data_IF_604688643428
#
_entry.id   IF_604688643428
#
_cell.length_a   1.000
_cell.length_b   1.000
_cell.length_c   1.000
_cell.angle_alpha   90.00
_cell.angle_beta   90.00
_cell.angle_gamma   90.00
#
_symmetry.space_group_name_H-M   'P 1'
#
loop_
_entity.id
_entity.type
_entity.pdbx_description
1 polymer ?
2 water ?
#
# COMPACT_ATOMS: atom_id res chain seq x y z
N UNK A 2 5.96 19.67 -13.82
CA UNK A 2 5.17 19.47 -12.60
C UNK A 2 5.20 18.01 -12.13
N UNK A 3 5.70 17.09 -12.96
CA UNK A 3 5.86 15.69 -12.57
C UNK A 3 6.67 15.59 -11.27
N UNK A 4 6.31 14.62 -10.39
CA UNK A 4 7.02 14.43 -9.14
C UNK A 4 7.50 13.01 -8.98
N UNK A 5 8.44 12.90 -8.03
CA UNK A 5 9.10 11.67 -7.69
C UNK A 5 8.96 11.45 -6.21
N UNK A 6 8.51 10.25 -5.83
CA UNK A 6 8.39 9.97 -4.41
C UNK A 6 9.24 8.78 -4.03
N UNK A 7 10.53 8.97 -3.76
CA UNK A 7 11.37 7.83 -3.36
C UNK A 7 11.12 7.47 -1.91
N UNK A 8 11.24 6.18 -1.61
CA UNK A 8 11.04 5.60 -0.31
C UNK A 8 12.35 5.50 0.43
N UNK A 9 12.40 5.95 1.67
CA UNK A 9 13.63 5.89 2.46
C UNK A 9 13.30 5.41 3.89
N UNK A 10 14.32 4.90 4.60
CA UNK A 10 14.16 4.51 5.99
C UNK A 10 15.39 4.85 6.82
N UNK A 11 16.33 5.58 6.24
CA UNK A 11 17.43 6.17 6.95
C UNK A 11 17.71 7.58 6.44
N UNK A 12 18.41 8.35 7.29
CA UNK A 12 18.88 9.67 6.89
C UNK A 12 19.81 9.61 5.69
N UNK A 13 20.70 8.64 5.70
CA UNK A 13 21.63 8.39 4.60
C UNK A 13 20.88 8.18 3.26
N UNK A 14 19.85 7.34 3.26
CA UNK A 14 19.05 7.12 2.08
C UNK A 14 18.43 8.43 1.61
N UNK A 15 17.90 9.20 2.54
CA UNK A 15 17.21 10.45 2.18
C UNK A 15 18.18 11.38 1.43
N UNK A 16 19.42 11.47 1.94
CA UNK A 16 20.48 12.25 1.30
C UNK A 16 20.76 11.72 -0.12
N UNK A 17 20.69 10.42 -0.37
CA UNK A 17 21.03 9.87 -1.68
C UNK A 17 19.94 10.15 -2.71
N UNK A 18 18.68 10.37 -2.30
CA UNK A 18 17.59 10.52 -3.25
C UNK A 18 17.07 11.95 -3.39
N UNK A 19 17.54 12.85 -2.55
CA UNK A 19 17.06 14.22 -2.57
C UNK A 19 17.96 15.15 -3.41
N UNK A 20 18.64 14.67 -4.45
CA UNK A 20 19.45 15.49 -5.33
C UNK A 20 18.63 16.46 -6.20
N UNK A 21 17.30 16.32 -6.31
CA UNK A 21 16.57 16.97 -7.40
C UNK A 21 15.32 17.64 -6.90
N UNK A 22 14.86 18.62 -7.70
CA UNK A 22 13.55 19.21 -7.46
C UNK A 22 12.45 18.15 -7.60
N UNK A 23 11.22 18.58 -7.21
CA UNK A 23 9.99 17.83 -7.42
C UNK A 23 10.07 16.45 -6.76
N UNK A 24 10.92 16.30 -5.77
CA UNK A 24 11.21 15.03 -5.12
C UNK A 24 10.88 15.13 -3.59
N UNK A 25 10.05 14.18 -3.11
CA UNK A 25 9.45 14.15 -1.79
C UNK A 25 9.57 12.73 -1.26
N UNK A 26 10.03 12.64 -0.03
CA UNK A 26 10.25 11.33 0.57
C UNK A 26 8.93 10.62 0.91
N UNK A 27 8.92 9.30 0.73
CA UNK A 27 7.97 8.40 1.31
C UNK A 27 8.67 7.63 2.44
N UNK A 28 7.94 7.50 3.56
CA UNK A 28 8.34 6.60 4.64
C UNK A 28 7.21 5.61 4.90
N UNK A 29 7.54 4.32 4.76
CA UNK A 29 6.61 3.25 5.02
C UNK A 29 6.53 3.02 6.52
N UNK A 30 5.37 3.28 7.12
CA UNK A 30 5.24 3.17 8.58
C UNK A 30 5.24 1.72 9.08
N UNK A 31 5.19 0.75 8.17
CA UNK A 31 5.44 -0.67 8.50
C UNK A 31 6.90 -0.93 8.86
N UNK A 32 7.81 -0.10 8.36
CA UNK A 32 9.22 -0.38 8.37
C UNK A 32 9.90 -0.19 9.72
N UNK A 34 9.12 0.72 14.29
CA UNK A 34 8.20 0.96 15.39
C UNK A 34 7.81 2.44 15.49
N UNK A 35 6.61 2.67 16.04
CA UNK A 35 6.02 4.00 16.05
C UNK A 35 7.01 5.01 16.65
N UNK A 36 7.63 4.80 17.83
CA UNK A 36 8.56 5.78 18.39
C UNK A 36 9.71 6.10 17.42
N UNK A 37 10.22 5.10 16.72
CA UNK A 37 11.33 5.26 15.78
C UNK A 37 10.87 6.09 14.57
N UNK A 38 9.64 5.83 14.13
CA UNK A 38 9.04 6.60 13.05
C UNK A 38 8.97 8.08 13.41
N UNK A 39 8.43 8.36 14.60
CA UNK A 39 8.28 9.71 15.09
C UNK A 39 9.63 10.40 15.18
N UNK A 40 10.66 9.73 15.74
CA UNK A 40 11.96 10.33 15.81
C UNK A 40 12.55 10.59 14.40
N UNK A 41 12.39 9.63 13.49
CA UNK A 41 12.92 9.75 12.14
C UNK A 41 12.29 10.93 11.44
N UNK A 42 10.98 11.08 11.54
CA UNK A 42 10.32 12.19 10.89
C UNK A 42 10.85 13.49 11.49
N UNK A 43 10.94 13.56 12.83
CA UNK A 43 11.49 14.75 13.46
C UNK A 43 12.90 15.07 12.93
N UNK A 44 13.76 14.07 12.77
CA UNK A 44 15.08 14.34 12.18
C UNK A 44 15.02 14.90 10.76
N UNK A 45 14.16 14.32 9.94
CA UNK A 45 14.09 14.71 8.54
C UNK A 45 13.60 16.16 8.47
N UNK A 46 12.54 16.52 9.21
CA UNK A 46 12.03 17.86 9.07
C UNK A 46 12.96 18.91 9.67
N UNK A 47 13.86 18.54 10.58
CA UNK A 47 14.91 19.44 11.06
C UNK A 47 15.94 19.75 9.96
N UNK A 48 16.38 18.69 9.27
CA UNK A 48 17.28 18.74 8.14
C UNK A 48 16.64 19.40 6.90
N UNK A 49 15.37 19.12 6.62
CA UNK A 49 14.72 19.52 5.37
C UNK A 49 13.44 20.28 5.65
N UNK A 50 13.54 21.48 6.24
CA UNK A 50 12.38 22.18 6.75
C UNK A 50 11.38 22.53 5.65
N UNK A 51 10.11 22.33 5.98
CA UNK A 51 9.06 22.64 5.05
C UNK A 51 8.85 21.59 3.94
N UNK A 52 9.75 20.61 3.75
CA UNK A 52 9.57 19.66 2.64
C UNK A 52 8.55 18.58 3.02
N UNK A 53 7.47 18.46 2.26
CA UNK A 53 6.46 17.46 2.60
C UNK A 53 7.06 16.05 2.59
N UNK A 54 6.54 15.25 3.53
CA UNK A 54 6.92 13.85 3.62
C UNK A 54 5.65 13.00 3.61
N UNK A 55 5.63 12.00 2.74
CA UNK A 55 4.51 11.06 2.63
C UNK A 55 4.67 9.91 3.62
N UNK A 56 3.82 9.87 4.64
CA UNK A 56 3.86 8.77 5.63
C UNK A 56 2.77 7.78 5.27
N UNK A 57 3.22 6.59 4.85
CA UNK A 57 2.39 5.56 4.26
C UNK A 57 1.83 4.72 5.39
N UNK A 58 0.54 4.79 5.53
CA UNK A 58 -0.17 4.04 6.57
C UNK A 58 -0.62 2.70 5.99
N UNK A 59 -0.43 1.63 6.74
CA UNK A 59 -0.74 0.30 6.21
C UNK A 59 -2.24 0.01 6.29
N UNK A 60 -3.02 0.91 6.88
CA UNK A 60 -4.42 1.04 6.51
C UNK A 60 -5.19 -0.29 6.63
N UNK A 61 -6.10 -0.45 5.70
CA UNK A 61 -6.89 -1.64 5.56
C UNK A 61 -6.11 -2.91 5.24
N UNK A 62 -4.75 -2.92 5.11
CA UNK A 62 -4.08 -4.12 4.60
C UNK A 62 -4.25 -5.27 5.58
N UNK A 63 -4.57 -6.47 5.07
CA UNK A 63 -4.72 -7.63 5.94
C UNK A 63 -3.52 -8.56 5.76
N UNK A 64 -2.99 -9.03 6.89
CA UNK A 64 -1.89 -9.96 6.94
C UNK A 64 -2.20 -11.06 7.97
N UNK A 65 -1.60 -12.22 7.76
CA UNK A 65 -1.47 -13.23 8.79
C UNK A 65 -0.78 -12.56 9.98
N UNK A 66 -1.26 -12.87 11.20
CA UNK A 66 -0.63 -12.43 12.43
C UNK A 66 0.87 -12.72 12.40
N UNK A 67 1.62 -11.80 13.01
CA UNK A 67 3.06 -11.91 13.20
C UNK A 67 3.42 -12.97 14.24
N UNK A 68 2.48 -13.29 15.17
CA UNK A 68 2.68 -14.34 16.18
C UNK A 68 2.12 -15.70 15.72
N UNK A 69 1.62 -15.79 14.47
CA UNK A 69 1.12 -17.05 13.91
C UNK A 69 2.21 -18.09 13.93
N UNK A 70 2.04 -19.24 14.61
CA UNK A 70 2.94 -20.37 14.42
C UNK A 70 2.76 -21.00 13.03
N UNK A 71 3.88 -21.47 12.49
CA UNK A 71 3.91 -22.15 11.19
C UNK A 71 2.94 -23.33 11.22
N UNK A 72 2.14 -23.50 10.18
CA UNK A 72 1.02 -24.43 10.12
C UNK A 72 0.96 -25.02 8.73
N UNK A 73 0.84 -26.35 8.64
CA UNK A 73 0.61 -27.05 7.38
C UNK A 73 -0.90 -27.10 7.18
N UNK A 74 -1.40 -26.43 6.15
CA UNK A 74 -2.79 -26.50 5.72
C UNK A 74 -2.84 -27.53 4.60
N UNK A 75 -3.81 -28.42 4.71
CA UNK A 75 -4.00 -29.47 3.72
C UNK A 75 -5.24 -29.21 2.86
N UNK A 76 -5.07 -29.45 1.56
CA UNK A 76 -6.18 -29.38 0.61
C UNK A 76 -7.43 -30.07 1.16
N UNK A 77 -8.56 -29.37 1.11
CA UNK A 77 -9.86 -29.86 1.53
C UNK A 77 -10.09 -29.91 3.05
N UNK A 78 -9.13 -29.57 3.89
CA UNK A 78 -9.39 -29.54 5.32
C UNK A 78 -10.34 -28.37 5.60
N UNK A 79 -11.18 -28.49 6.64
CA UNK A 79 -11.86 -27.35 7.23
C UNK A 79 -10.85 -26.64 8.12
N UNK A 80 -10.98 -25.34 8.22
CA UNK A 80 -10.04 -24.60 9.06
C UNK A 80 -10.75 -23.39 9.65
N UNK A 81 -10.32 -22.99 10.86
CA UNK A 81 -10.82 -21.76 11.46
C UNK A 81 -9.94 -20.56 11.08
N UNK A 82 -10.62 -19.49 10.67
CA UNK A 82 -10.07 -18.14 10.43
C UNK A 82 -10.45 -17.28 11.63
N UNK A 83 -9.47 -16.66 12.28
CA UNK A 83 -9.84 -15.86 13.44
C UNK A 83 -8.98 -14.60 13.57
N UNK A 84 -9.56 -13.64 14.25
CA UNK A 84 -8.89 -12.40 14.62
C UNK A 84 -8.37 -12.48 16.05
N UNK A 85 -8.63 -13.57 16.79
CA UNK A 85 -7.98 -13.77 18.08
C UNK A 85 -6.48 -13.83 17.95
N UNK A 86 -5.81 -13.47 19.02
CA UNK A 86 -4.37 -13.59 19.03
C UNK A 86 -4.03 -15.07 18.97
N UNK A 87 -2.90 -15.42 18.32
CA UNK A 87 -2.33 -16.76 18.33
C UNK A 87 -2.05 -17.30 19.71
N UNK A 88 -2.23 -18.60 19.86
CA UNK A 88 -1.93 -19.30 21.08
C UNK A 88 -1.07 -20.47 20.66
N UNK A 89 -0.34 -21.03 21.63
CA UNK A 89 0.41 -22.25 21.39
C UNK A 89 -0.59 -23.34 21.01
N UNK A 90 -0.22 -24.09 19.98
CA UNK A 90 -0.98 -25.23 19.53
C UNK A 90 -2.23 -24.82 18.79
N UNK A 91 -2.37 -23.52 18.46
CA UNK A 91 -3.47 -23.16 17.59
C UNK A 91 -3.36 -23.97 16.30
N UNK A 92 -4.52 -24.41 15.79
CA UNK A 92 -4.68 -25.02 14.48
C UNK A 92 -5.39 -24.05 13.55
N UNK A 93 -5.59 -22.79 13.97
CA UNK A 93 -6.33 -21.80 13.19
C UNK A 93 -5.37 -20.89 12.39
N UNK A 94 -5.92 -20.21 11.39
CA UNK A 94 -5.32 -19.10 10.67
C UNK A 94 -5.68 -17.81 11.40
N UNK A 95 -4.68 -17.14 11.92
CA UNK A 95 -4.85 -15.94 12.74
C UNK A 95 -4.50 -14.71 11.92
N UNK A 96 -5.49 -13.84 11.78
CA UNK A 96 -5.45 -12.61 11.00
C UNK A 96 -5.14 -11.43 11.94
N UNK A 97 -4.29 -10.53 11.46
CA UNK A 97 -3.89 -9.34 12.18
C UNK A 97 -4.97 -8.25 12.27
N UNK A 98 -5.73 -8.03 11.21
CA UNK A 98 -6.69 -6.95 11.16
C UNK A 98 -8.00 -7.48 11.74
N UNK A 99 -8.45 -6.90 12.87
CA UNK A 99 -9.69 -7.28 13.52
C UNK A 99 -10.99 -6.90 12.81
N UNK A 100 -10.93 -6.13 11.73
CA UNK A 100 -12.11 -5.82 10.93
C UNK A 100 -12.40 -6.97 9.93
N UNK A 101 -11.55 -8.01 9.89
CA UNK A 101 -11.53 -8.94 8.75
C UNK A 101 -12.80 -9.79 8.74
N UNK A 102 -13.32 -10.21 9.90
CA UNK A 102 -14.47 -11.12 9.91
C UNK A 102 -15.62 -10.42 9.19
N UNK A 103 -15.82 -9.12 9.45
CA UNK A 103 -16.94 -8.38 8.92
C UNK A 103 -16.85 -8.22 7.41
N UNK A 104 -15.66 -8.45 6.85
CA UNK A 104 -15.47 -8.32 5.40
C UNK A 104 -15.70 -9.65 4.66
N UNK A 105 -15.73 -10.75 5.41
CA UNK A 105 -15.98 -12.06 4.86
C UNK A 105 -17.46 -12.38 4.71
N UNK A 106 -17.79 -13.23 3.75
CA UNK A 106 -19.12 -13.78 3.56
C UNK A 106 -18.98 -15.20 3.07
N UNK A 107 -20.09 -15.94 3.09
CA UNK A 107 -20.06 -17.25 2.46
C UNK A 107 -19.66 -17.13 1.01
N UNK A 108 -18.66 -17.92 0.58
CA UNK A 108 -18.25 -17.85 -0.81
C UNK A 108 -17.01 -17.00 -1.10
N UNK A 109 -16.58 -16.17 -0.14
CA UNK A 109 -15.42 -15.34 -0.28
C UNK A 109 -14.21 -16.24 -0.45
N UNK A 110 -13.43 -15.99 -1.49
CA UNK A 110 -12.12 -16.60 -1.58
C UNK A 110 -11.07 -15.72 -0.92
N UNK A 111 -10.06 -16.32 -0.30
CA UNK A 111 -8.94 -15.58 0.22
C UNK A 111 -7.67 -16.19 -0.36
N UNK A 112 -6.90 -15.37 -1.05
CA UNK A 112 -5.53 -15.72 -1.45
C UNK A 112 -4.57 -15.40 -0.33
N UNK A 113 -3.78 -16.38 0.10
CA UNK A 113 -2.81 -16.15 1.15
C UNK A 113 -1.40 -16.27 0.55
N UNK A 114 -0.50 -15.36 0.96
CA UNK A 114 0.90 -15.36 0.55
C UNK A 114 0.96 -15.23 -0.96
N UNK A 115 0.23 -14.24 -1.49
CA UNK A 115 0.12 -13.93 -2.91
C UNK A 115 -0.57 -15.04 -3.70
N UNK A 116 -1.33 -15.92 -3.06
CA UNK A 116 -1.92 -16.98 -3.84
C UNK A 116 -1.19 -18.31 -3.70
N UNK A 117 -0.13 -18.36 -2.90
CA UNK A 117 0.51 -19.65 -2.69
C UNK A 117 -0.42 -20.59 -1.94
N UNK A 119 -4.82 -20.90 -0.87
CA UNK A 119 -6.14 -20.37 -1.10
C UNK A 119 -7.17 -21.10 -0.24
N UNK A 120 -8.15 -20.31 0.28
CA UNK A 120 -9.25 -20.84 1.07
C UNK A 120 -10.54 -20.21 0.53
N UNK A 121 -11.64 -20.91 0.81
CA UNK A 121 -13.00 -20.39 0.60
C UNK A 121 -13.72 -20.38 1.96
N UNK A 122 -14.35 -19.22 2.23
CA UNK A 122 -15.11 -19.08 3.48
C UNK A 122 -16.47 -19.77 3.33
N UNK A 123 -16.77 -20.62 4.30
CA UNK A 123 -18.01 -21.41 4.33
C UNK A 123 -19.06 -20.66 5.14
N UNK A 124 -18.64 -20.05 6.26
CA UNK A 124 -19.60 -19.36 7.10
C UNK A 124 -18.89 -18.53 8.14
N UNK A 125 -19.67 -17.63 8.74
CA UNK A 125 -19.25 -16.93 9.95
C UNK A 125 -19.66 -17.72 11.21
N UNK A 126 -18.71 -18.10 12.05
CA UNK A 126 -19.00 -18.79 13.28
C UNK A 126 -19.43 -17.89 14.43
N UNK A 127 -18.69 -16.81 14.65
CA UNK A 127 -18.95 -15.82 15.69
C UNK A 127 -18.19 -14.56 15.30
N UNK A 128 -18.23 -13.51 16.15
CA UNK A 128 -17.65 -12.22 15.74
C UNK A 128 -16.15 -12.27 15.53
N UNK A 129 -15.48 -13.26 16.11
CA UNK A 129 -14.06 -13.37 15.90
C UNK A 129 -13.61 -14.47 14.91
N UNK A 130 -14.52 -15.25 14.30
CA UNK A 130 -14.16 -16.55 13.73
C UNK A 130 -15.05 -16.88 12.56
N UNK A 131 -14.40 -17.33 11.48
CA UNK A 131 -15.12 -17.87 10.33
C UNK A 131 -14.63 -19.31 10.13
N UNK A 132 -15.41 -20.10 9.41
CA UNK A 132 -15.02 -21.43 9.00
C UNK A 132 -14.81 -21.38 7.48
N UNK A 133 -13.67 -21.96 7.06
CA UNK A 133 -13.23 -22.01 5.68
C UNK A 133 -12.80 -23.43 5.29
N UNK A 134 -12.70 -23.63 3.98
CA UNK A 134 -12.15 -24.84 3.42
C UNK A 134 -10.87 -24.51 2.69
N UNK A 135 -9.80 -25.25 2.91
CA UNK A 135 -8.61 -25.00 2.13
C UNK A 135 -8.77 -25.48 0.67
N UNK A 136 -8.50 -24.64 -0.33
CA UNK A 136 -8.54 -24.95 -1.75
C UNK A 136 -7.15 -25.36 -2.22
N UNK A 137 -6.15 -24.59 -1.84
CA UNK A 137 -4.75 -24.83 -2.11
C UNK A 137 -3.98 -24.74 -0.81
N UNK A 138 -3.30 -25.82 -0.45
CA UNK A 138 -2.60 -25.89 0.81
C UNK A 138 -1.12 -25.55 0.72
N UNK A 139 -0.43 -25.70 1.82
CA UNK A 139 0.97 -25.32 1.96
C UNK A 139 1.29 -24.94 3.41
N UNK A 140 2.47 -24.36 3.62
CA UNK A 140 2.88 -23.98 4.97
C UNK A 140 2.58 -22.50 5.23
N UNK A 141 1.71 -22.25 6.22
CA UNK A 141 1.29 -20.92 6.61
C UNK A 141 2.33 -20.32 7.54
N UNK A 142 2.71 -19.08 7.22
CA UNK A 142 3.75 -18.36 7.95
C UNK A 142 3.25 -17.01 8.41
N UNK A 143 3.81 -16.46 9.51
CA UNK A 143 3.44 -15.14 9.99
C UNK A 143 3.73 -14.04 8.97
N UNK A 144 2.81 -13.08 8.91
CA UNK A 144 3.04 -11.81 8.24
C UNK A 144 2.72 -11.82 6.75
N UNK A 145 2.23 -12.95 6.21
CA UNK A 145 1.99 -13.05 4.77
C UNK A 145 0.68 -12.33 4.45
N UNK A 146 0.52 -12.00 3.17
CA UNK A 146 -0.65 -11.30 2.67
C UNK A 146 -1.90 -12.17 2.73
N UNK A 147 -3.07 -11.52 2.65
CA UNK A 147 -4.37 -12.12 2.83
C UNK A 147 -5.32 -11.23 2.04
N UNK A 148 -5.69 -11.70 0.87
CA UNK A 148 -6.49 -10.91 -0.05
C UNK A 148 -7.80 -11.60 -0.27
N UNK A 149 -8.88 -10.82 -0.17
CA UNK A 149 -10.23 -11.31 -0.28
C UNK A 149 -10.74 -11.09 -1.70
N UNK A 150 -11.51 -12.03 -2.22
CA UNK A 150 -12.30 -11.85 -3.42
C UNK A 150 -13.66 -12.46 -3.18
N UNK A 151 -14.78 -11.69 -3.23
CA UNK A 151 -14.75 -10.24 -3.38
C UNK A 151 -14.38 -9.55 -2.06
N UNK A 152 -13.98 -8.29 -2.18
CA UNK A 152 -13.70 -7.44 -1.04
C UNK A 152 -14.75 -6.35 -1.06
N UNK A 153 -15.65 -6.24 -0.04
CA UNK A 153 -16.73 -5.27 -0.09
C UNK A 153 -16.19 -3.82 0.02
N UNK A 154 -16.98 -2.89 -0.51
CA UNK A 154 -16.67 -1.47 -0.44
C UNK A 154 -17.33 -0.91 0.83
N UNK A 155 -16.63 -0.95 1.96
CA UNK A 155 -17.08 -0.50 3.27
C UNK A 155 -15.99 0.36 3.89
N UNK A 156 -16.37 1.23 4.83
CA UNK A 156 -15.41 1.99 5.61
C UNK A 156 -14.60 1.07 6.54
N UNK A 157 -13.30 0.95 6.30
CA UNK A 157 -12.43 0.37 7.31
C UNK A 157 -12.03 1.51 8.27
N UNK A 158 -12.29 1.33 9.56
CA UNK A 158 -11.71 2.25 10.52
C UNK A 158 -10.21 1.97 10.59
N UNK A 159 -9.47 3.04 10.93
CA UNK A 159 -8.04 2.88 11.07
C UNK A 159 -7.76 1.86 12.15
N UNK A 160 -6.61 1.22 12.04
CA UNK A 160 -6.08 0.36 13.05
C UNK A 160 -5.61 1.18 14.25
N UNK A 161 -5.54 0.55 15.44
CA UNK A 161 -5.07 1.30 16.61
C UNK A 161 -3.66 1.87 16.32
N UNK A 162 -2.83 1.13 15.58
CA UNK A 162 -1.46 1.55 15.31
C UNK A 162 -1.47 2.77 14.40
N UNK A 163 -2.29 2.74 13.38
CA UNK A 163 -2.33 3.86 12.43
C UNK A 163 -2.94 5.08 13.11
N UNK A 164 -4.01 4.86 13.91
CA UNK A 164 -4.58 5.97 14.65
C UNK A 164 -3.55 6.67 15.55
N UNK A 165 -2.68 5.88 16.15
CA UNK A 165 -1.66 6.38 17.01
C UNK A 165 -0.63 7.17 16.20
N UNK A 166 -0.25 6.63 15.03
CA UNK A 166 0.73 7.29 14.18
C UNK A 166 0.17 8.66 13.81
N UNK A 167 -1.08 8.70 13.45
CA UNK A 167 -1.68 9.94 13.01
C UNK A 167 -1.70 10.94 14.17
N UNK A 168 -2.10 10.47 15.34
CA UNK A 168 -2.14 11.33 16.51
C UNK A 168 -0.75 11.88 16.83
N UNK A 169 0.32 11.09 16.72
CA UNK A 169 1.63 11.50 17.16
C UNK A 169 2.38 12.30 16.09
N UNK A 170 1.86 12.35 14.86
CA UNK A 170 2.49 13.05 13.75
C UNK A 170 1.66 14.23 13.26
N UNK A 171 0.42 14.42 13.78
CA UNK A 171 -0.47 15.43 13.20
C UNK A 171 0.05 16.84 13.50
N UNK A 172 0.98 16.99 14.43
CA UNK A 172 1.57 18.29 14.76
C UNK A 172 2.88 18.59 14.00
N UNK A 173 3.30 17.71 13.09
CA UNK A 173 4.44 17.98 12.23
C UNK A 173 3.94 18.51 10.91
N UNK A 174 4.20 19.78 10.58
CA UNK A 174 3.47 20.40 9.50
C UNK A 174 3.77 19.68 8.16
N UNK A 175 4.98 19.14 7.98
CA UNK A 175 5.39 18.57 6.72
C UNK A 175 4.70 17.25 6.37
N UNK A 176 4.14 16.55 7.37
CA UNK A 176 3.61 15.21 7.15
C UNK A 176 2.34 15.24 6.32
N UNK A 177 2.33 14.35 5.31
CA UNK A 177 1.18 13.96 4.52
C UNK A 177 0.95 12.49 4.82
N UNK A 178 -0.30 12.04 4.76
CA UNK A 178 -0.57 10.61 5.00
C UNK A 178 -1.05 9.97 3.71
N UNK A 179 -0.49 8.82 3.38
CA UNK A 179 -0.98 7.92 2.36
C UNK A 179 -1.70 6.76 3.03
N UNK A 180 -2.96 6.63 2.69
CA UNK A 180 -3.81 5.60 3.27
C UNK A 180 -3.87 4.38 2.33
N UNK A 181 -3.39 3.23 2.83
CA UNK A 181 -3.44 1.98 2.09
C UNK A 181 -4.88 1.47 1.90
N UNK A 182 -5.11 0.87 0.73
CA UNK A 182 -6.29 0.10 0.37
C UNK A 182 -7.55 0.91 0.64
N UNK A 183 -7.64 2.11 0.07
CA UNK A 183 -8.85 2.89 0.21
C UNK A 183 -9.97 2.20 -0.59
N UNK A 184 -11.21 2.23 -0.03
CA UNK A 184 -12.40 1.68 -0.67
C UNK A 184 -13.50 2.74 -0.80
N UNK A 185 -13.65 3.64 0.21
CA UNK A 185 -14.76 4.60 0.25
C UNK A 185 -14.33 5.97 0.74
N UNK A 186 -15.11 6.98 0.36
CA UNK A 186 -14.78 8.36 0.68
C UNK A 186 -14.73 8.54 2.20
N UNK A 187 -15.61 7.86 2.96
CA UNK A 187 -15.63 8.03 4.41
C UNK A 187 -14.27 7.76 5.05
N UNK A 188 -13.45 6.87 4.48
CA UNK A 188 -12.12 6.60 5.03
C UNK A 188 -11.23 7.84 4.90
N UNK A 189 -11.33 8.54 3.76
CA UNK A 189 -10.60 9.80 3.62
C UNK A 189 -11.14 10.83 4.62
N UNK A 190 -12.46 10.99 4.71
CA UNK A 190 -13.03 12.01 5.60
C UNK A 190 -12.57 11.78 7.01
N UNK A 191 -12.60 10.53 7.46
CA UNK A 191 -12.15 10.22 8.81
C UNK A 191 -10.69 10.65 9.03
N UNK A 192 -9.81 10.27 8.09
CA UNK A 192 -8.41 10.59 8.19
C UNK A 192 -8.16 12.10 8.12
N UNK A 193 -8.95 12.85 7.32
CA UNK A 193 -8.89 14.31 7.33
C UNK A 193 -9.23 14.87 8.71
N UNK A 194 -10.29 14.33 9.34
CA UNK A 194 -10.71 14.83 10.64
C UNK A 194 -9.63 14.52 11.68
N UNK A 195 -9.10 13.31 11.68
CA UNK A 195 -8.17 12.93 12.73
C UNK A 195 -6.83 13.64 12.58
N UNK A 196 -6.51 14.08 11.35
CA UNK A 196 -5.19 14.61 11.10
C UNK A 196 -5.24 16.14 11.07
N UNK A 197 -6.42 16.73 11.31
CA UNK A 197 -6.63 18.17 11.24
C UNK A 197 -6.45 18.68 9.82
N UNK A 198 -6.99 17.99 8.83
CA UNK A 198 -7.04 18.59 7.51
C UNK A 198 -5.76 18.35 6.70
N UNK A 199 -4.90 17.43 7.13
CA UNK A 199 -3.66 17.23 6.39
C UNK A 199 -3.93 16.74 4.96
N UNK A 200 -2.86 16.89 4.18
CA UNK A 200 -2.82 16.40 2.82
C UNK A 200 -2.87 14.87 2.87
N UNK A 201 -3.79 14.31 2.09
CA UNK A 201 -4.06 12.88 2.11
C UNK A 201 -3.95 12.25 0.71
N UNK A 202 -3.27 11.11 0.65
CA UNK A 202 -3.17 10.31 -0.57
C UNK A 202 -4.09 9.12 -0.38
N UNK A 203 -5.03 8.94 -1.33
CA UNK A 203 -5.73 7.65 -1.45
C UNK A 203 -4.94 6.65 -2.28
N UNK A 204 -4.53 5.55 -1.66
CA UNK A 204 -3.87 4.46 -2.33
C UNK A 204 -4.89 3.48 -2.90
N UNK A 205 -4.95 3.43 -4.24
CA UNK A 205 -5.86 2.56 -4.99
C UNK A 205 -5.16 1.25 -5.33
N UNK A 206 -5.63 0.17 -4.70
CA UNK A 206 -4.99 -1.11 -4.76
C UNK A 206 -5.96 -2.20 -5.18
N UNK A 207 -7.00 -1.77 -5.86
CA UNK A 207 -8.10 -2.61 -6.29
C UNK A 207 -8.81 -1.91 -7.46
N UNK A 208 -9.72 -2.65 -8.10
CA UNK A 208 -10.51 -2.15 -9.20
C UNK A 208 -11.61 -1.30 -8.58
N UNK A 210 -14.83 1.61 -9.88
CA UNK A 210 -15.45 2.37 -10.97
C UNK A 210 -15.11 3.84 -10.88
N UNK A 211 -15.27 4.55 -12.01
CA UNK A 211 -14.98 5.96 -12.10
C UNK A 211 -15.75 6.80 -11.08
N UNK A 212 -17.02 6.43 -10.86
CA UNK A 212 -17.84 7.26 -10.03
C UNK A 212 -17.35 7.16 -8.59
N UNK A 213 -16.95 5.96 -8.15
CA UNK A 213 -16.40 5.85 -6.81
C UNK A 213 -15.15 6.74 -6.70
N UNK A 214 -14.34 6.73 -7.75
CA UNK A 214 -13.04 7.38 -7.70
C UNK A 214 -13.23 8.89 -7.74
N UNK A 215 -14.26 9.39 -8.48
CA UNK A 215 -14.60 10.79 -8.46
C UNK A 215 -14.97 11.26 -7.07
N UNK A 216 -15.75 10.45 -6.37
CA UNK A 216 -16.12 10.77 -5.00
C UNK A 216 -14.87 10.85 -4.14
N UNK A 217 -14.04 9.82 -4.22
CA UNK A 217 -12.83 9.79 -3.42
C UNK A 217 -11.91 10.96 -3.76
N UNK A 218 -11.78 11.27 -5.03
CA UNK A 218 -10.83 12.27 -5.52
C UNK A 218 -11.20 13.70 -5.12
N UNK A 219 -12.47 13.91 -4.73
CA UNK A 219 -12.92 15.23 -4.34
C UNK A 219 -12.61 15.50 -2.86
N UNK A 220 -12.26 14.46 -2.12
CA UNK A 220 -11.92 14.54 -0.71
C UNK A 220 -10.41 14.40 -0.49
N UNK A 221 -9.69 13.58 -1.27
CA UNK A 221 -8.25 13.38 -1.05
C UNK A 221 -7.47 14.39 -1.88
N UNK A 222 -6.13 14.41 -1.78
CA UNK A 222 -5.33 15.42 -2.44
C UNK A 222 -4.49 14.85 -3.61
N UNK A 223 -4.44 13.53 -3.67
CA UNK A 223 -3.60 12.79 -4.59
C UNK A 223 -4.04 11.34 -4.55
N UNK A 224 -3.82 10.67 -5.68
CA UNK A 224 -4.10 9.24 -5.79
C UNK A 224 -2.82 8.54 -6.25
N UNK A 225 -2.45 7.45 -5.53
CA UNK A 225 -1.47 6.51 -6.00
C UNK A 225 -2.17 5.26 -6.56
N UNK A 226 -1.78 4.83 -7.76
CA UNK A 226 -2.11 3.54 -8.31
C UNK A 226 -1.00 2.60 -7.85
N UNK A 227 -1.36 1.66 -6.99
CA UNK A 227 -0.43 0.79 -6.31
C UNK A 227 -0.49 -0.60 -6.89
N UNK A 228 0.40 -0.86 -7.83
CA UNK A 228 0.34 -2.10 -8.59
C UNK A 228 0.84 -3.32 -7.80
N UNK A 229 1.62 -3.13 -6.77
CA UNK A 229 2.06 -4.25 -5.94
C UNK A 229 0.87 -5.12 -5.47
N UNK A 230 0.16 -4.62 -4.49
CA UNK A 230 -0.99 -5.31 -3.95
C UNK A 230 -2.10 -5.41 -4.99
N UNK A 232 -1.84 -6.30 -7.98
CA UNK A 232 -1.55 -7.53 -8.70
C UNK A 232 -2.05 -8.79 -8.00
N UNK A 233 -1.99 -8.83 -6.67
CA UNK A 233 -2.51 -10.02 -5.99
C UNK A 233 -4.05 -10.00 -5.94
N UNK A 234 -4.55 -8.82 -5.64
CA UNK A 234 -5.99 -8.61 -5.49
C UNK A 234 -6.75 -8.94 -6.75
N UNK A 235 -6.21 -8.51 -7.93
CA UNK A 235 -6.91 -8.61 -9.19
C UNK A 235 -6.36 -9.77 -10.04
N UNK A 236 -5.18 -10.28 -9.75
CA UNK A 236 -4.44 -11.06 -10.72
C UNK A 236 -3.81 -10.15 -11.80
N UNK A 237 -2.87 -10.75 -12.55
CA UNK A 237 -2.01 -9.96 -13.44
C UNK A 237 -2.81 -9.38 -14.59
N UNK A 238 -3.70 -10.17 -15.20
CA UNK A 238 -4.52 -9.66 -16.27
C UNK A 238 -5.47 -8.58 -15.77
N UNK A 239 -6.16 -8.89 -14.65
CA UNK A 239 -7.07 -7.89 -14.08
C UNK A 239 -6.37 -6.58 -13.68
N UNK A 241 -3.59 -5.39 -15.22
CA UNK A 241 -3.17 -4.72 -16.43
C UNK A 241 -4.37 -4.00 -17.03
N UNK A 242 -5.49 -4.67 -17.06
CA UNK A 242 -6.70 -4.10 -17.60
C UNK A 242 -7.13 -2.86 -16.81
N UNK A 243 -7.24 -2.97 -15.49
CA UNK A 243 -7.69 -1.88 -14.67
C UNK A 243 -6.74 -0.68 -14.72
N UNK A 244 -5.40 -0.85 -14.65
CA UNK A 244 -4.55 0.34 -14.75
C UNK A 244 -4.79 1.06 -16.08
N UNK A 245 -4.94 0.32 -17.19
CA UNK A 245 -5.24 0.93 -18.47
C UNK A 245 -6.59 1.68 -18.45
N UNK A 246 -7.59 1.08 -17.84
CA UNK A 246 -8.91 1.72 -17.78
C UNK A 246 -8.81 3.01 -16.96
N UNK A 247 -8.13 2.93 -15.82
CA UNK A 247 -7.87 4.09 -14.96
C UNK A 247 -7.22 5.25 -15.72
N UNK A 248 -6.19 4.94 -16.51
CA UNK A 248 -5.46 5.91 -17.29
C UNK A 248 -6.44 6.63 -18.23
N UNK A 249 -7.44 5.92 -18.75
CA UNK A 249 -8.34 6.51 -19.74
C UNK A 249 -9.28 7.52 -19.09
N UNK A 250 -9.57 7.37 -17.80
CA UNK A 250 -10.52 8.32 -17.16
C UNK A 250 -9.89 9.14 -16.03
N UNK A 252 -8.07 11.77 -15.93
CA UNK A 252 -8.18 13.20 -16.10
C UNK A 252 -9.54 13.71 -15.57
N UNK A 253 -10.53 12.81 -15.35
CA UNK A 253 -11.83 13.25 -14.82
C UNK A 253 -11.75 13.51 -13.33
N UNK A 254 -10.65 13.02 -12.69
CA UNK A 254 -10.51 13.15 -11.26
C UNK A 254 -9.88 14.47 -10.89
N UNK A 255 -10.16 14.99 -9.70
CA UNK A 255 -9.80 16.35 -9.37
C UNK A 255 -8.39 16.43 -8.76
N UNK A 256 -7.68 15.32 -8.69
CA UNK A 256 -6.37 15.30 -8.05
C UNK A 256 -5.35 14.68 -8.98
N UNK A 257 -4.05 14.93 -8.74
CA UNK A 257 -3.00 14.22 -9.43
C UNK A 257 -2.95 12.70 -9.19
N UNK A 258 -2.49 11.99 -10.22
CA UNK A 258 -2.38 10.54 -10.23
C UNK A 258 -0.90 10.17 -10.36
N UNK A 259 -0.47 9.33 -9.42
CA UNK A 259 0.92 8.91 -9.29
C UNK A 259 1.00 7.39 -9.48
N UNK A 261 2.58 3.73 -9.00
CA UNK A 261 3.43 3.08 -8.02
C UNK A 261 3.46 1.57 -8.23
N UNK A 262 4.47 0.91 -7.63
CA UNK A 262 4.59 -0.52 -7.57
C UNK A 262 5.40 -1.04 -8.73
N UNK A 263 6.69 -1.25 -8.45
CA UNK A 263 7.63 -1.82 -9.40
C UNK A 263 7.76 -0.98 -10.67
N UNK A 264 7.86 0.36 -10.50
CA UNK A 264 8.04 1.19 -11.70
C UNK A 264 9.39 0.86 -12.32
N UNK A 266 11.60 -1.89 -10.98
CA UNK A 266 11.99 -3.02 -10.14
C UNK A 266 13.34 -3.62 -10.60
N UNK A 267 13.59 -3.67 -11.91
CA UNK A 267 14.79 -4.30 -12.42
C UNK A 267 16.04 -3.56 -11.98
N UNK A 268 15.89 -2.29 -11.59
CA UNK A 268 16.99 -1.49 -11.00
C UNK A 268 17.29 -1.74 -9.51
N UNK A 269 16.57 -2.63 -8.83
CA UNK A 269 16.94 -3.04 -7.48
C UNK A 269 18.29 -3.73 -7.48
N UNK A 270 18.44 -4.61 -8.49
CA UNK A 270 19.54 -5.55 -8.61
C UNK A 270 20.39 -5.26 -9.84
N UNK A 271 19.85 -4.57 -10.84
CA UNK A 271 20.55 -4.42 -12.12
C UNK A 271 20.87 -2.97 -12.39
N UNK A 272 21.81 -2.77 -13.34
CA UNK A 272 22.39 -1.46 -13.61
C UNK A 272 21.62 -0.71 -14.71
N UNK A 273 20.92 -1.45 -15.61
CA UNK A 273 20.18 -0.84 -16.71
C UNK A 273 18.70 -1.23 -16.57
N UNK A 274 17.72 -0.32 -16.70
CA UNK A 274 16.31 -0.76 -16.72
C UNK A 274 16.03 -1.52 -18.01
N UNK A 275 14.92 -2.33 -18.07
CA UNK A 275 14.66 -3.13 -19.24
C UNK A 275 13.99 -2.18 -20.27
N UNK A 276 13.93 -2.64 -21.53
CA UNK A 276 13.36 -1.79 -22.56
C UNK A 276 11.88 -1.58 -22.26
N UNK A 277 11.16 -2.56 -21.69
CA UNK A 277 9.75 -2.33 -21.33
C UNK A 277 9.62 -1.34 -20.16
N UNK A 278 10.47 -1.45 -19.13
CA UNK A 278 10.46 -0.44 -18.09
C UNK A 278 10.56 0.98 -18.66
N UNK A 279 11.53 1.20 -19.59
CA UNK A 279 11.84 2.49 -20.18
C UNK A 279 10.67 3.00 -21.01
N UNK A 280 10.13 2.16 -21.91
CA UNK A 280 9.01 2.50 -22.74
C UNK A 280 7.79 2.80 -21.88
N UNK A 281 7.53 1.99 -20.85
CA UNK A 281 6.40 2.18 -19.98
C UNK A 281 6.48 3.49 -19.20
N UNK A 282 7.71 3.87 -18.80
CA UNK A 282 7.86 5.15 -18.11
C UNK A 282 7.64 6.33 -19.07
N UNK A 283 8.12 6.22 -20.31
CA UNK A 283 7.82 7.25 -21.27
C UNK A 283 6.32 7.36 -21.53
N UNK A 284 5.61 6.24 -21.68
CA UNK A 284 4.20 6.23 -21.98
C UNK A 284 3.39 6.78 -20.83
N UNK A 285 3.79 6.52 -19.60
CA UNK A 285 3.03 7.08 -18.47
C UNK A 285 3.21 8.62 -18.35
N UNK A 286 4.40 9.14 -18.72
CA UNK A 286 4.53 10.59 -18.89
C UNK A 286 3.58 11.10 -19.99
N UNK A 287 3.59 10.48 -21.15
CA UNK A 287 2.80 11.01 -22.27
C UNK A 287 1.31 10.80 -21.98
N UNK A 288 0.94 9.76 -21.22
CA UNK A 288 -0.47 9.54 -20.94
C UNK A 288 -0.99 10.51 -19.91
N UNK A 289 -0.07 11.22 -19.23
CA UNK A 289 -0.39 12.29 -18.28
C UNK A 289 -0.35 11.92 -16.82
N UNK A 290 0.37 10.85 -16.47
CA UNK A 290 0.59 10.68 -15.06
C UNK A 290 1.37 11.87 -14.50
N UNK A 291 1.18 12.15 -13.19
CA UNK A 291 1.72 13.30 -12.54
C UNK A 291 2.99 12.96 -11.70
N UNK A 292 3.32 11.69 -11.65
CA UNK A 292 4.56 11.28 -10.98
C UNK A 292 4.67 9.80 -10.79
N UNK A 293 5.75 9.38 -10.14
CA UNK A 293 5.98 8.01 -9.77
C UNK A 293 6.46 7.92 -8.32
N UNK A 294 6.11 6.79 -7.69
CA UNK A 294 6.65 6.35 -6.42
C UNK A 294 7.74 5.33 -6.71
N UNK A 295 8.88 5.48 -6.02
CA UNK A 295 9.89 4.47 -6.02
C UNK A 295 9.87 3.85 -4.63
N UNK A 296 9.74 2.53 -4.57
CA UNK A 296 9.64 1.79 -3.35
C UNK A 296 10.94 1.02 -3.14
N UNK A 297 10.88 -0.29 -3.40
CA UNK A 297 12.01 -1.20 -3.21
C UNK A 297 13.26 -0.67 -3.87
N UNK A 298 13.08 0.01 -5.04
CA UNK A 298 14.19 0.47 -5.84
C UNK A 298 15.12 1.41 -5.07
N UNK A 299 14.60 2.20 -4.14
CA UNK A 299 15.38 3.12 -3.32
C UNK A 299 15.57 2.58 -1.91
N UNK A 300 14.54 2.03 -1.30
CA UNK A 300 14.63 1.69 0.12
C UNK A 300 15.38 0.35 0.32
N UNK A 301 15.27 -0.55 -0.64
CA UNK A 301 16.02 -1.80 -0.58
C UNK A 301 17.13 -1.86 -1.63
N UNK A 302 17.09 -1.07 -2.69
CA UNK A 302 17.86 -1.37 -3.87
C UNK A 302 19.35 -1.10 -3.68
N UNK A 303 20.20 -1.68 -4.53
CA UNK A 303 21.61 -1.42 -4.32
C UNK A 303 21.98 -0.09 -4.98
N UNK A 304 21.08 0.50 -5.78
CA UNK A 304 21.47 1.71 -6.52
C UNK A 304 20.48 2.86 -6.27
N UNK A 305 20.16 3.26 -5.02
CA UNK A 305 19.11 4.25 -4.78
C UNK A 305 19.41 5.57 -5.48
N UNK A 306 20.64 6.10 -5.38
CA UNK A 306 20.91 7.39 -5.96
C UNK A 306 20.84 7.32 -7.50
N UNK A 307 21.50 6.31 -8.08
CA UNK A 307 21.52 6.16 -9.53
C UNK A 307 20.09 5.96 -10.07
N UNK A 308 19.27 5.22 -9.33
CA UNK A 308 17.90 4.97 -9.80
C UNK A 308 17.13 6.29 -9.85
N UNK A 310 18.35 9.41 -9.89
CA UNK A 310 18.90 10.28 -10.90
C UNK A 310 18.53 9.84 -12.34
N UNK A 311 18.49 8.53 -12.63
CA UNK A 311 18.05 8.04 -13.93
C UNK A 311 16.62 8.50 -14.24
N UNK A 312 15.72 8.28 -13.22
CA UNK A 312 14.32 8.62 -13.44
C UNK A 312 14.16 10.12 -13.75
N UNK A 313 14.77 10.96 -12.92
CA UNK A 313 14.69 12.41 -13.08
C UNK A 313 15.23 12.78 -14.47
N UNK A 314 16.42 12.29 -14.79
CA UNK A 314 17.07 12.63 -16.07
C UNK A 314 16.27 12.20 -17.29
N UNK A 315 15.61 11.03 -17.17
CA UNK A 315 14.76 10.49 -18.22
C UNK A 315 13.54 11.36 -18.42
N UNK A 316 12.83 11.69 -17.32
CA UNK A 316 11.66 12.55 -17.43
C UNK A 316 12.00 13.92 -17.97
N UNK A 317 13.07 14.55 -17.44
CA UNK A 317 13.42 15.86 -17.90
C UNK A 317 13.60 15.86 -19.42
N UNK A 318 14.47 14.98 -19.92
CA UNK A 318 14.72 14.83 -21.35
C UNK A 318 13.45 14.48 -22.13
N UNK A 319 12.61 13.59 -21.59
CA UNK A 319 11.34 13.30 -22.22
C UNK A 319 10.51 14.54 -22.45
N UNK A 320 10.37 15.39 -21.42
CA UNK A 320 9.51 16.57 -21.53
C UNK A 320 10.09 17.61 -22.52
N UNK A 321 11.39 17.60 -22.84
CA UNK A 321 11.94 18.54 -23.81
C UNK A 321 12.36 17.81 -25.09
#
# INVERSE_FOLDING_TARGET
XSFIFIPTVRTLHQAELVLNHKNTYLRVNSSHXEVPQLVEFIHQLVDKYPGQKIYVDLQGSKIRISRSQPNLILTKDQSVELTIKAPTKDTKAIHIGNPNTIKLLSQGTHVKIDDGRXEIVVNSIKDSETAIATVIKGGELKPGKGFNLQPHPFVQNQLSERDAEIVEKLKDVKEVCFALSFVCVVEEIQDLKKRSNGKYIVAKIEREXDLERLKAISSQCNEIWICRGDXGVQLGFVGXAKFVREYTTFXKQLNCPSIXAGEVXEHLCDNTIPTRSEICYLGNLIADGYNGIVLSDETVFGKYPQQTXDFCYDFVQQYLN
#
